data_IF_757794557803
#
_entry.id   IF_757794557803
#
_cell.length_a   1.000
_cell.length_b   1.000
_cell.length_c   1.000
_cell.angle_alpha   90.00
_cell.angle_beta   90.00
_cell.angle_gamma   90.00
#
_symmetry.space_group_name_H-M   'P 1'
#
loop_
_entity.id
_entity.type
_entity.pdbx_description
1 polymer ?
#
# COMPACT_ATOMS: atom_id res chain seq x y z
N UNK A 1 7.50 -48.58 -24.29
CA UNK A 1 6.76 -47.60 -23.52
C UNK A 1 7.98 -47.41 -22.51
N UNK A 2 8.52 -46.42 -23.37
CA UNK A 2 9.64 -45.57 -22.99
C UNK A 2 8.88 -43.84 -22.54
N UNK A 3 8.54 -44.05 -21.15
CA UNK A 3 8.41 -42.46 -20.48
C UNK A 3 9.57 -41.41 -20.27
N UNK A 4 9.82 -40.72 -21.48
CA UNK A 4 10.47 -39.57 -21.31
C UNK A 4 10.48 -38.85 -19.79
N UNK A 5 11.13 -38.80 -18.79
CA UNK A 5 11.19 -38.07 -17.67
C UNK A 5 11.46 -36.20 -18.09
N UNK A 6 10.44 -35.53 -17.35
CA UNK A 6 10.39 -34.51 -17.89
C UNK A 6 11.11 -33.68 -16.55
N UNK A 7 12.30 -33.47 -16.51
CA UNK A 7 13.16 -32.68 -15.76
C UNK A 7 12.93 -31.54 -15.50
N UNK A 8 12.08 -31.17 -14.55
CA UNK A 8 11.70 -29.89 -14.02
C UNK A 8 12.71 -29.13 -13.46
N UNK A 9 13.61 -28.44 -13.84
CA UNK A 9 14.30 -27.66 -13.50
C UNK A 9 14.34 -27.13 -12.01
N UNK A 10 14.86 -26.73 -10.85
CA UNK A 10 14.81 -26.43 -9.81
C UNK A 10 14.35 -24.93 -10.03
N UNK A 11 13.38 -24.67 -10.12
CA UNK A 11 13.20 -23.10 -9.74
C UNK A 11 13.15 -23.35 -8.12
N UNK A 12 14.70 -22.42 -8.09
CA UNK A 12 14.90 -21.61 -6.36
C UNK A 12 13.88 -20.80 -6.14
N UNK A 13 12.94 -21.21 -5.70
CA UNK A 13 11.87 -20.52 -4.66
C UNK A 13 12.71 -20.59 -3.34
N UNK A 14 13.16 -19.40 -3.59
CA UNK A 14 13.38 -19.01 -1.84
C UNK A 14 12.62 -18.88 -0.94
N UNK A 15 11.72 -19.51 -0.58
CA UNK A 15 10.49 -19.65 0.74
C UNK A 15 11.09 -18.98 1.97
N UNK A 16 11.34 -17.32 1.60
CA UNK A 16 11.65 -17.03 2.95
C UNK A 16 10.45 -16.62 4.44
N UNK A 17 10.41 -17.42 4.81
CA UNK A 17 9.31 -17.87 5.84
C UNK A 17 9.13 -15.91 6.61
N UNK A 18 8.15 -15.74 6.90
CA UNK A 18 7.70 -14.83 7.96
C UNK A 18 7.80 -14.94 9.08
N UNK A 19 9.28 -14.82 9.85
CA UNK A 19 9.01 -13.99 11.29
C UNK A 19 7.94 -13.33 11.73
N UNK A 20 6.94 -13.70 12.55
CA UNK A 20 6.12 -12.80 13.28
C UNK A 20 6.48 -11.76 14.13
N UNK A 21 6.62 -10.51 14.10
CA UNK A 21 6.67 -9.97 15.14
C UNK A 21 6.03 -8.35 14.95
N UNK A 22 5.25 -7.67 16.00
CA UNK A 22 5.08 -6.45 16.54
C UNK A 22 5.20 -5.49 15.45
N UNK A 23 3.40 -5.16 16.12
CA UNK A 23 2.71 -3.73 15.91
C UNK A 23 3.46 -2.92 17.36
N UNK A 24 3.99 -2.21 16.79
CA UNK A 24 3.85 -0.93 18.32
C UNK A 24 4.90 0.44 17.22
N UNK A 25 3.49 1.45 17.28
CA UNK A 25 3.86 2.84 18.04
C UNK A 25 6.05 3.23 17.20
N UNK A 26 6.21 2.81 16.08
CA UNK A 26 7.42 3.11 15.16
C UNK A 26 7.68 3.26 13.99
N UNK A 27 6.52 3.93 12.91
CA UNK A 27 6.11 3.73 11.90
C UNK A 27 7.15 4.75 10.98
N UNK A 28 8.36 5.00 11.65
CA UNK A 28 9.15 6.07 10.84
C UNK A 28 11.05 5.76 10.54
N UNK A 29 11.36 4.58 10.80
CA UNK A 29 12.51 4.32 10.21
C UNK A 29 12.65 2.72 10.32
N UNK A 30 12.00 2.13 10.05
CA UNK A 30 12.33 0.65 9.51
C UNK A 30 10.92 -0.24 9.23
N UNK A 31 10.54 0.10 7.66
CA UNK A 31 10.09 -0.81 7.25
C UNK A 31 11.16 -0.75 5.55
N UNK A 32 11.79 -1.57 5.81
CA UNK A 32 12.57 -2.45 4.39
C UNK A 32 11.86 -3.93 4.39
N UNK A 33 11.02 -4.10 3.35
CA UNK A 33 11.84 -4.79 1.66
C UNK A 33 11.10 -4.04 1.16
N UNK A 34 12.12 -3.72 -0.01
CA UNK A 34 11.69 -3.41 -1.53
C UNK A 34 10.58 -4.67 -2.27
N UNK A 35 9.74 -4.38 -1.11
CA UNK A 35 8.12 -5.49 -2.08
C UNK A 35 7.35 -4.53 -2.20
N UNK A 36 7.22 -4.99 -3.61
CA UNK A 36 5.90 -4.50 -4.23
C UNK A 36 4.74 -3.97 -3.29
N UNK A 37 4.05 -3.03 -2.64
CA UNK A 37 3.03 -3.33 -1.51
C UNK A 37 1.77 -3.70 -2.65
N UNK A 38 1.42 -4.70 -2.36
CA UNK A 38 0.57 -5.60 -3.33
C UNK A 38 -0.87 -4.90 -3.16
N UNK A 39 -1.35 -3.88 -4.20
CA UNK A 39 -2.98 -3.18 -4.04
C UNK A 39 -3.90 -4.77 -3.47
N UNK A 40 -4.59 -3.55 -2.26
CA UNK A 40 -5.77 -4.33 -2.01
C UNK A 40 -6.66 -4.20 -2.89
N UNK A 41 -8.02 -5.16 -3.33
CA UNK A 41 -9.20 -5.10 -3.96
C UNK A 41 -9.94 -3.88 -3.82
N UNK A 42 -9.88 -3.16 -3.04
CA UNK A 42 -10.38 -1.85 -2.93
C UNK A 42 -9.92 -0.67 -3.79
N UNK A 43 -8.48 -0.74 -4.04
CA UNK A 43 -7.69 -0.17 -4.72
C UNK A 43 -7.88 0.11 -6.45
N UNK A 44 -8.61 -1.59 -6.52
CA UNK A 44 -8.58 -1.62 -7.78
C UNK A 44 -9.99 -1.23 -8.88
N UNK A 45 -10.63 -1.13 -8.03
CA UNK A 45 -12.34 -0.96 -8.47
C UNK A 45 -12.20 0.62 -9.23
N UNK A 46 -11.77 1.69 -8.21
CA UNK A 46 -11.84 2.58 -8.61
C UNK A 46 -10.85 3.34 -9.96
N UNK A 47 -9.71 2.55 -9.70
CA UNK A 47 -8.64 2.33 -10.75
C UNK A 47 -9.06 1.71 -12.36
N UNK A 48 -10.38 0.97 -12.19
CA UNK A 48 -10.66 0.42 -13.19
C UNK A 48 -9.87 -0.97 -13.71
N UNK A 49 -9.27 -1.35 -13.19
CA UNK A 49 -8.91 -2.91 -13.02
C UNK A 49 -9.49 -3.85 -12.41
N UNK A 50 -10.45 -4.83 -12.92
CA UNK A 50 -10.73 -6.12 -12.70
C UNK A 50 -9.49 -6.90 -11.93
N UNK A 51 -10.16 -7.14 -11.18
CA UNK A 51 -9.11 -8.38 -10.05
C UNK A 51 -8.57 -9.16 -10.80
N UNK A 52 -9.57 -9.88 -11.58
CA UNK A 52 -8.79 -11.18 -12.71
C UNK A 52 -7.94 -10.67 -13.43
N UNK A 53 -7.82 -9.46 -13.98
CA UNK A 53 -7.08 -9.11 -14.69
C UNK A 53 -5.50 -8.44 -14.76
N UNK A 54 -5.54 -8.07 -13.13
CA UNK A 54 -4.82 -7.25 -12.39
C UNK A 54 -3.19 -8.18 -12.48
N UNK A 55 -3.38 -9.89 -12.61
CA UNK A 55 -2.19 -10.39 -12.25
C UNK A 55 -1.58 -10.63 -13.48
N UNK A 56 -2.38 -10.42 -14.54
CA UNK A 56 -2.00 -11.20 -16.18
C UNK A 56 -1.26 -9.85 -16.75
N UNK A 57 -1.53 -8.58 -15.84
CA UNK A 57 -0.59 -7.16 -16.18
C UNK A 57 0.48 -7.02 -15.30
N UNK A 58 1.07 -8.11 -14.83
CA UNK A 58 1.70 -8.22 -13.24
C UNK A 58 1.67 -6.96 -12.30
N UNK A 59 0.31 -6.42 -12.16
CA UNK A 59 0.13 -6.30 -10.65
C UNK A 59 -0.39 -7.67 -9.65
N UNK A 60 0.10 -7.43 -8.58
CA UNK A 60 0.25 -8.79 -7.48
C UNK A 60 -0.89 -8.52 -6.61
N UNK A 61 -2.02 -9.28 -6.50
CA UNK A 61 -3.31 -8.93 -5.58
C UNK A 61 -3.10 -9.56 -4.17
N UNK A 62 -3.32 -8.72 -3.19
CA UNK A 62 -3.74 -9.99 -2.19
C UNK A 62 -4.75 -9.42 -1.24
N UNK A 63 -6.09 -10.13 -1.42
CA UNK A 63 -7.33 -9.80 -0.91
C UNK A 63 -7.32 -9.79 0.44
N UNK A 64 -6.29 -10.18 1.36
CA UNK A 64 -6.58 -9.97 2.95
C UNK A 64 -5.99 -8.38 3.18
N UNK A 65 -5.69 -7.39 2.58
CA UNK A 65 -5.07 -6.36 2.82
C UNK A 65 -6.66 -5.27 3.16
N UNK A 66 -6.65 -4.30 4.05
CA UNK A 66 -7.72 -3.35 4.27
C UNK A 66 -6.83 -2.12 4.46
N UNK A 67 -7.21 -1.06 3.70
CA UNK A 67 -6.98 0.49 3.61
C UNK A 67 -7.78 1.40 5.15
N UNK A 68 -6.78 1.68 5.90
CA UNK A 68 -7.54 2.04 7.15
C UNK A 68 -7.94 3.66 6.59
N UNK A 69 -6.73 4.18 5.91
CA UNK A 69 -6.87 5.44 5.50
C UNK A 69 -7.52 5.86 4.12
N UNK A 70 -7.85 6.99 3.68
CA UNK A 70 -8.32 7.55 2.58
C UNK A 70 -7.33 8.10 1.63
N UNK A 71 -6.18 8.80 2.27
CA UNK A 71 -5.33 9.42 2.00
C UNK A 71 -4.20 8.15 1.31
N UNK A 72 -4.25 7.23 1.54
CA UNK A 72 -3.30 5.78 1.28
C UNK A 72 -3.92 5.34 -0.18
N UNK A 73 -5.58 5.35 -0.02
CA UNK A 73 -6.12 4.48 -1.07
C UNK A 73 -6.29 5.50 -2.54
N UNK A 74 -6.13 7.03 -1.92
CA UNK A 74 -6.19 7.74 -3.33
C UNK A 74 -4.76 7.87 -3.83
N UNK A 75 -3.74 7.75 -3.10
CA UNK A 75 -1.95 7.84 -4.16
C UNK A 75 -2.10 6.32 -4.81
N UNK A 76 -2.79 5.18 -3.91
CA UNK A 76 -2.43 3.83 -4.81
C UNK A 76 -3.42 4.32 -5.95
N UNK A 77 -4.62 4.65 -5.94
CA UNK A 77 -5.17 4.38 -7.31
C UNK A 77 -4.81 5.45 -8.33
N UNK A 78 -4.28 6.19 -7.82
CA UNK A 78 -3.60 7.38 -8.54
C UNK A 78 -1.95 6.50 -9.25
N UNK A 79 -1.24 5.83 -8.40
CA UNK A 79 -0.21 5.16 -8.92
C UNK A 79 -0.99 4.32 -9.73
N UNK A 80 -1.43 3.25 -9.77
CA UNK A 80 -2.55 2.50 -10.58
C UNK A 80 -3.02 2.88 -11.83
N UNK A 81 -3.42 4.77 -11.96
CA UNK A 81 -3.56 4.98 -13.08
C UNK A 81 -2.76 5.35 -13.82
N UNK A 82 -1.79 5.53 -13.27
CA UNK A 82 -0.16 5.82 -13.91
C UNK A 82 -0.11 4.74 -14.72
N UNK A 83 0.04 3.89 -13.88
CA UNK A 83 0.75 2.48 -14.20
C UNK A 83 0.51 2.23 -15.50
N UNK A 84 -1.07 2.17 -15.72
CA UNK A 84 -2.02 1.64 -16.51
C UNK A 84 -2.07 2.66 -17.72
N UNK A 85 -1.71 4.25 -17.78
CA UNK A 85 -1.33 5.24 -18.74
C UNK A 85 0.06 4.62 -19.45
N UNK A 86 1.36 4.08 -18.89
CA UNK A 86 2.85 3.68 -19.56
C UNK A 86 2.69 2.25 -19.99
N UNK A 87 1.89 1.41 -19.97
CA UNK A 87 1.92 -0.31 -20.07
C UNK A 87 1.16 -0.18 -21.51
N UNK A 88 2.20 -1.05 -22.18
CA UNK A 88 2.24 -1.45 -23.80
C UNK A 88 1.96 -2.79 -23.74
N UNK A 89 0.97 -3.03 -24.19
CA UNK A 89 -0.02 -4.42 -23.32
C UNK A 89 0.05 -5.16 -24.89
N UNK A 90 0.98 -5.80 -25.22
CA UNK A 90 1.39 -6.27 -26.53
C UNK A 90 -0.11 -7.53 -26.64
N UNK A 91 -0.78 -7.69 -28.00
CA UNK A 91 -1.81 -8.16 -28.69
C UNK A 91 -1.35 -10.08 -28.61
N UNK A 92 -1.94 -11.02 -27.70
CA UNK A 92 -1.65 -12.45 -27.76
C UNK A 92 -1.80 -12.60 -29.08
N UNK A 93 -2.63 -12.34 -29.92
CA UNK A 93 -2.49 -12.97 -31.37
C UNK A 93 -2.72 -11.39 -32.64
N UNK A 94 -1.83 -11.28 -33.50
CA UNK A 94 -1.58 -10.19 -34.03
C UNK A 94 -2.38 -9.41 -35.20
N UNK A 95 -3.26 -10.64 -35.36
CA UNK A 95 -4.07 -10.82 -36.27
C UNK A 95 -5.59 -10.52 -35.74
N UNK A 96 -6.17 -10.49 -34.21
CA UNK A 96 -7.24 -9.58 -33.43
C UNK A 96 -6.85 -9.24 -31.97
N UNK A 97 -6.57 -8.52 -32.70
CA UNK A 97 -5.95 -7.21 -31.13
C UNK A 97 -7.43 -6.83 -30.11
N UNK A 98 -7.16 -7.01 -29.33
CA UNK A 98 -8.54 -6.77 -28.06
C UNK A 98 -8.37 -5.33 -27.68
N UNK A 99 -9.56 -4.74 -26.89
CA UNK A 99 -9.95 -3.70 -26.14
C UNK A 99 -8.54 -3.48 -25.45
N UNK A 100 -7.74 -2.56 -25.15
CA UNK A 100 -6.88 -2.07 -24.30
C UNK A 100 -5.14 -2.76 -25.12
N UNK A 101 -5.45 -3.72 -26.06
CA UNK A 101 -3.79 -3.74 -26.90
C UNK A 101 -3.29 -2.42 -27.13
N UNK A 102 -2.00 -2.78 -27.59
CA UNK A 102 -1.05 -1.00 -27.94
C UNK A 102 -1.72 -0.79 -29.36
N UNK A 103 -1.36 0.30 -30.20
CA UNK A 103 -1.06 0.19 -31.18
C UNK A 103 0.06 -0.07 -32.28
N UNK A 104 0.18 -0.23 -33.38
CA UNK A 104 1.13 -0.79 -34.12
C UNK A 104 2.30 -0.27 -33.60
N UNK A 105 2.66 1.36 -33.74
CA UNK A 105 3.54 2.56 -33.51
C UNK A 105 4.26 2.15 -32.05
N UNK A 106 3.37 1.86 -31.13
CA UNK A 106 3.60 2.31 -29.45
C UNK A 106 4.32 0.19 -29.76
N UNK A 107 3.76 -0.16 -30.27
CA UNK A 107 4.58 -1.75 -30.14
C UNK A 107 5.85 -1.68 -31.42
N UNK A 108 6.38 -0.73 -31.57
CA UNK A 108 7.49 -0.68 -32.51
C UNK A 108 8.43 -0.01 -31.45
N UNK A 109 7.90 1.08 -31.18
CA UNK A 109 9.03 1.56 -30.38
C UNK A 109 9.42 1.08 -29.17
N UNK A 110 8.18 0.01 -28.45
CA UNK A 110 8.46 -1.00 -27.27
C UNK A 110 9.38 -2.03 -27.47
N UNK A 111 9.75 -2.16 -28.74
CA UNK A 111 10.25 -3.47 -29.45
C UNK A 111 11.63 -2.91 -29.80
N UNK A 112 12.16 -1.67 -29.86
CA UNK A 112 12.79 -0.74 -30.05
C UNK A 112 13.80 -0.40 -28.74
N UNK A 113 13.04 -0.04 -27.82
CA UNK A 113 13.85 -0.07 -26.87
C UNK A 113 14.07 -1.09 -25.77
N UNK A 114 14.30 -2.53 -26.52
CA UNK A 114 14.91 -3.56 -26.16
C UNK A 114 13.86 -4.22 -25.06
N UNK A 115 12.25 -3.93 -24.53
CA UNK A 115 11.48 -4.35 -24.24
C UNK A 115 10.62 -6.23 -24.86
N UNK A 116 11.64 -6.58 -25.49
CA UNK A 116 10.97 -7.42 -26.86
C UNK A 116 10.34 -8.72 -25.90
N UNK A 117 11.49 -8.96 -25.04
CA UNK A 117 10.77 -10.61 -23.83
C UNK A 117 11.05 -10.18 -22.27
N UNK A 118 11.04 -9.16 -22.33
CA UNK A 118 11.37 -9.21 -20.72
C UNK A 118 11.47 -7.78 -19.81
N UNK A 119 10.40 -7.27 -19.31
CA UNK A 119 10.62 -6.22 -18.38
C UNK A 119 11.67 -5.96 -17.47
N UNK A 120 12.66 -5.60 -17.80
CA UNK A 120 14.19 -5.84 -17.30
C UNK A 120 14.15 -4.85 -15.87
N UNK A 121 13.22 -4.38 -15.36
CA UNK A 121 13.37 -3.56 -13.85
C UNK A 121 11.96 -2.98 -13.75
N UNK A 122 10.96 -3.45 -12.98
CA UNK A 122 9.70 -3.30 -12.55
C UNK A 122 9.81 -1.90 -11.33
N UNK A 123 10.98 -2.23 -10.73
CA UNK A 123 11.40 -1.41 -9.97
C UNK A 123 12.06 0.16 -10.60
N UNK A 124 12.61 -0.39 -11.43
CA UNK A 124 12.93 1.20 -12.07
C UNK A 124 11.87 1.91 -12.53
N UNK A 125 11.09 1.15 -13.56
CA UNK A 125 9.79 1.77 -14.11
C UNK A 125 8.88 2.86 -12.95
N UNK A 126 8.73 2.60 -11.63
CA UNK A 126 8.19 3.12 -10.76
C UNK A 126 8.88 3.58 -9.86
N UNK A 127 9.54 4.33 -9.35
CA UNK A 127 10.66 4.70 -8.19
C UNK A 127 9.57 5.33 -7.25
N UNK A 128 9.71 4.67 -5.81
CA UNK A 128 9.07 5.21 -4.38
C UNK A 128 9.71 6.16 -4.15
N UNK A 129 9.22 7.34 -4.29
CA UNK A 129 10.04 8.51 -3.30
C UNK A 129 9.68 9.04 -2.26
N UNK A 130 10.09 8.02 -1.46
CA UNK A 130 9.69 8.66 0.17
C UNK A 130 10.34 9.77 0.52
N UNK A 131 10.36 11.19 0.01
CA UNK A 131 10.82 12.32 0.14
C UNK A 131 9.67 12.64 1.18
N UNK A 132 10.49 13.08 2.54
CA UNK A 132 9.85 13.60 3.77
C UNK A 132 10.18 15.25 3.24
N UNK A 133 8.68 15.55 3.49
CA UNK A 133 8.85 17.18 2.77
C UNK A 133 9.29 18.60 4.22
N UNK A 134 10.15 18.23 4.73
CA UNK A 134 10.57 19.30 5.82
C UNK A 134 10.00 20.55 5.54
N UNK A 135 8.95 21.23 6.09
CA UNK A 135 9.21 22.52 6.25
C UNK A 135 9.81 23.41 7.35
N UNK A 136 10.91 24.04 6.53
CA UNK A 136 11.70 24.89 7.73
C UNK A 136 11.00 26.16 7.35
N UNK A 137 10.71 26.34 9.06
CA UNK A 137 9.94 27.74 8.62
C UNK A 137 10.79 28.22 10.04
N UNK A 138 10.44 30.09 10.05
CA UNK A 138 11.49 30.68 11.41
C UNK A 138 10.61 30.34 12.52
N UNK A 139 11.38 30.23 13.80
CA UNK A 139 11.30 29.93 14.96
C UNK A 139 10.08 30.59 15.34
N UNK A 140 9.75 31.64 14.94
CA UNK A 140 8.41 32.48 15.27
C UNK A 140 7.31 32.49 14.77
N UNK A 141 7.06 31.67 13.80
CA UNK A 141 6.15 31.48 12.84
C UNK A 141 5.39 30.30 13.77
N UNK A 142 6.24 29.47 14.17
CA UNK A 142 5.24 28.29 15.42
C UNK A 142 4.79 28.76 16.81
N UNK A 143 4.08 28.75 17.00
CA UNK A 143 3.02 29.07 18.13
C UNK A 143 3.83 28.27 19.87
N UNK A 144 4.98 29.04 20.26
CA UNK A 144 5.46 28.72 21.59
C UNK A 144 4.45 28.11 22.53
N UNK A 145 4.34 26.56 22.87
CA UNK A 145 4.30 25.87 23.72
C UNK A 145 4.77 25.68 24.64
N UNK A 146 3.75 26.49 25.68
CA UNK A 146 4.39 26.96 26.82
C UNK A 146 5.01 25.83 28.03
N UNK A 147 4.09 24.68 27.99
CA UNK A 147 4.43 23.57 28.46
C UNK A 147 4.14 22.24 27.97
N UNK A 148 5.15 21.62 26.61
CA UNK A 148 4.99 20.86 26.09
C UNK A 148 5.01 19.46 27.13
N UNK A 149 6.04 19.80 28.09
CA UNK A 149 6.80 18.94 29.01
C UNK A 149 5.14 18.15 29.49
N UNK A 150 4.26 19.33 30.11
CA UNK A 150 3.01 18.86 30.83
C UNK A 150 2.12 17.89 29.87
N UNK A 151 1.96 18.93 28.63
CA UNK A 151 0.73 17.97 27.90
C UNK A 151 0.87 16.81 27.04
N UNK A 152 2.04 16.45 27.57
CA UNK A 152 2.88 14.63 26.97
C UNK A 152 2.30 14.14 28.33
N UNK A 153 2.23 14.30 29.48
CA UNK A 153 2.43 13.89 30.85
C UNK A 153 0.92 13.29 31.07
N UNK A 154 0.05 14.41 30.45
CA UNK A 154 -1.25 14.61 31.22
C UNK A 154 -1.85 13.87 29.94
N UNK A 155 -1.71 13.44 28.80
CA UNK A 155 -2.26 13.05 27.52
C UNK A 155 -2.39 11.69 28.08
N UNK A 156 -0.55 11.49 28.24
CA UNK A 156 -0.74 9.83 28.79
C UNK A 156 -1.27 9.48 29.67
N UNK A 157 -1.62 10.05 30.93
CA UNK A 157 -2.17 9.77 31.96
C UNK A 157 -3.94 10.02 31.57
N UNK A 158 -4.54 10.44 30.84
CA UNK A 158 -5.74 10.60 29.94
C UNK A 158 -6.40 9.18 29.24
N UNK A 159 -5.31 8.67 28.69
CA UNK A 159 -5.31 7.35 27.56
C UNK A 159 -4.81 6.77 28.73
N UNK A 160 -4.08 6.62 30.17
CA UNK A 160 -4.53 5.48 31.15
C UNK A 160 -5.52 5.46 31.84
N UNK A 161 -6.16 6.59 31.96
CA UNK A 161 -7.21 6.48 33.33
C UNK A 161 -8.79 6.59 32.17
N UNK A 162 -9.06 6.39 30.84
CA UNK A 162 -9.99 6.35 30.15
C UNK A 162 -11.17 5.40 31.60
N UNK A 163 -10.53 4.30 31.33
CA UNK A 163 -11.82 3.33 31.64
C UNK A 163 -11.72 3.45 32.96
N UNK A 164 -11.18 4.40 33.72
CA UNK A 164 -11.44 4.08 35.17
C UNK A 164 -12.34 5.46 35.82
N UNK A 165 -12.25 6.58 34.74
CA UNK A 165 -12.90 7.48 34.34
C UNK A 165 -14.25 7.42 33.93
N UNK A 166 -14.38 6.49 32.78
CA UNK A 166 -15.68 6.10 32.36
C UNK A 166 -16.65 5.10 33.55
N UNK A 167 -16.02 4.15 34.31
CA UNK A 167 -16.79 4.18 35.64
C UNK A 167 -17.28 4.67 36.23
N UNK A 168 -16.38 5.43 36.81
CA UNK A 168 -16.81 6.62 37.66
C UNK A 168 -18.00 7.50 37.36
N UNK A 169 -17.76 8.13 36.31
CA UNK A 169 -18.75 8.67 35.64
C UNK A 169 -20.02 7.81 35.16
N UNK A 170 -20.18 6.81 35.21
CA UNK A 170 -21.20 5.78 34.95
C UNK A 170 -21.88 5.91 36.50
N UNK A 171 -21.32 5.83 37.42
CA UNK A 171 -21.58 5.46 38.85
C UNK A 171 -22.57 6.75 39.26
N UNK A 172 -21.42 7.72 38.98
CA UNK A 172 -22.41 9.16 39.59
C UNK A 172 -23.70 9.34 38.20
N UNK A 173 -23.72 9.07 37.23
CA UNK A 173 -24.74 9.66 36.60
C UNK A 173 -25.97 8.81 37.34
N UNK A 174 -25.88 7.07 37.59
CA UNK A 174 -26.72 6.43 38.25
C UNK A 174 -26.88 6.39 39.58
N UNK A 175 -26.33 7.46 40.25
CA UNK A 175 -26.07 7.76 41.79
C UNK A 175 -27.24 9.02 41.62
N UNK A 176 -26.79 9.88 40.27
CA UNK A 176 -27.84 11.06 40.19
C UNK A 176 -28.99 10.71 39.80
N UNK A 177 -29.51 9.92 39.44
CA UNK A 177 -30.90 9.09 38.33
C UNK A 177 -31.39 8.50 39.50
N UNK A 178 -30.65 8.11 40.70
CA UNK A 178 -31.33 7.58 41.44
C UNK A 178 -32.00 8.00 42.35
N UNK A 179 -31.05 9.55 42.70
CA UNK A 179 -31.85 10.60 43.63
C UNK A 179 -32.81 11.68 42.86
N UNK A 180 -33.10 10.84 41.66
CA UNK A 180 -34.38 12.40 41.02
C UNK A 180 -35.31 11.06 41.02
N UNK A 181 -35.49 9.61 41.10
CA UNK A 181 -36.81 9.30 41.38
C UNK A 181 -36.90 9.30 42.90
#
# INVERSE_FOLDING_TARGET
>A
MTLKHNQQLPNNRTDLSPSLSAALMADILLRLPQGLATPCPRALRPAGIPRKLAPTIGISVDPRRQNLSEESLTANVERLKAYKARLVLFPKKAKAPKSGDASAEDMTKAKEAGHAEHVKASKQAFPISNKVVIEEGKVSDYAPTENAYRVLRDARSEARLVGKREKRAKAKNDEEAASKK
#
